data_IF_867439455485
#
_entry.id   IF_867439455485
#
_cell.length_a   1.000
_cell.length_b   1.000
_cell.length_c   1.000
_cell.angle_alpha   90.00
_cell.angle_beta   90.00
_cell.angle_gamma   90.00
#
_symmetry.space_group_name_H-M   'P 1'
#
loop_
_entity.id
_entity.type
_entity.pdbx_description
1 polymer ?
2 non-polymer ?
3 non-polymer ?
4 non-polymer ?
5 water ?
#
# COMPACT_ATOMS: atom_id res chain seq x y z
N UNK A 15 -1.81 -32.46 -11.72
CA UNK A 15 -1.89 -31.14 -11.07
C UNK A 15 -2.26 -31.22 -9.60
N UNK A 16 -1.46 -30.59 -8.74
CA UNK A 16 -1.77 -30.58 -7.32
C UNK A 16 -2.94 -29.65 -7.05
N UNK A 17 -3.70 -29.97 -6.00
CA UNK A 17 -4.88 -29.21 -5.62
C UNK A 17 -4.74 -28.77 -4.17
N UNK A 18 -5.44 -27.70 -3.83
CA UNK A 18 -5.44 -27.20 -2.45
C UNK A 18 -6.76 -26.50 -2.18
N UNK A 19 -7.56 -27.07 -1.28
CA UNK A 19 -8.85 -26.53 -0.85
C UNK A 19 -9.72 -26.16 -2.04
N UNK A 20 -10.16 -27.19 -2.74
CA UNK A 20 -11.00 -27.02 -3.90
C UNK A 20 -10.23 -26.74 -5.16
N UNK A 21 -9.85 -25.48 -5.36
CA UNK A 21 -9.22 -25.06 -6.61
C UNK A 21 -7.88 -25.77 -6.83
N UNK A 22 -7.43 -25.73 -8.08
CA UNK A 22 -6.24 -26.44 -8.49
C UNK A 22 -5.09 -25.45 -8.62
N UNK A 23 -3.87 -25.97 -8.81
CA UNK A 23 -2.66 -25.16 -8.90
C UNK A 23 -1.78 -25.76 -10.00
N UNK A 24 -1.89 -25.23 -11.21
CA UNK A 24 -1.16 -25.76 -12.36
C UNK A 24 0.25 -25.18 -12.43
N UNK A 25 1.03 -25.44 -11.38
CA UNK A 25 2.34 -24.83 -11.21
C UNK A 25 3.48 -25.81 -11.46
N UNK A 26 3.18 -27.08 -11.75
CA UNK A 26 4.21 -28.06 -12.01
C UNK A 26 4.88 -27.84 -13.36
N UNK A 27 6.03 -28.48 -13.58
CA UNK A 27 6.69 -29.38 -12.63
C UNK A 27 7.66 -28.68 -11.67
N UNK A 28 8.02 -27.44 -11.98
CA UNK A 28 9.10 -26.77 -11.25
C UNK A 28 8.76 -26.57 -9.78
N UNK A 29 7.49 -26.40 -9.45
CA UNK A 29 7.07 -26.06 -8.09
C UNK A 29 6.21 -27.19 -7.53
N UNK A 30 6.68 -27.82 -6.46
CA UNK A 30 6.02 -28.99 -5.88
C UNK A 30 5.83 -28.81 -4.37
N UNK A 31 5.10 -29.77 -3.79
CA UNK A 31 4.82 -29.85 -2.36
C UNK A 31 4.22 -28.54 -1.84
N UNK A 32 3.01 -28.26 -2.31
CA UNK A 32 2.33 -27.02 -2.01
C UNK A 32 1.72 -27.04 -0.61
N UNK A 33 1.52 -25.85 -0.05
CA UNK A 33 0.89 -25.69 1.25
C UNK A 33 0.05 -24.43 1.22
N UNK A 34 -1.20 -24.53 1.66
CA UNK A 34 -2.09 -23.38 1.69
C UNK A 34 -1.52 -22.28 2.58
N UNK A 35 -1.78 -21.04 2.20
CA UNK A 35 -1.40 -19.87 3.00
C UNK A 35 -2.62 -19.02 3.27
N UNK A 36 -3.27 -18.54 2.21
CA UNK A 36 -4.45 -17.71 2.38
C UNK A 36 -5.25 -17.59 1.11
N UNK A 37 -6.21 -16.67 1.13
CA UNK A 37 -7.15 -16.53 0.03
C UNK A 37 -7.56 -15.07 -0.24
N UNK A 40 -11.01 -13.81 -6.21
CA UNK A 40 -10.55 -14.33 -7.49
C UNK A 40 -9.08 -14.74 -7.41
N UNK A 41 -8.60 -15.01 -6.20
CA UNK A 41 -7.21 -15.32 -5.98
C UNK A 41 -7.03 -16.33 -4.86
N UNK A 42 -5.76 -16.69 -4.63
CA UNK A 42 -5.38 -17.69 -3.62
C UNK A 42 -3.87 -17.79 -3.59
N UNK A 43 -3.31 -17.92 -2.37
CA UNK A 43 -1.87 -17.92 -2.15
C UNK A 43 -1.46 -19.19 -1.44
N UNK A 44 -0.38 -19.81 -1.93
CA UNK A 44 0.20 -21.01 -1.31
C UNK A 44 1.71 -20.89 -1.34
N UNK A 45 2.36 -21.73 -0.53
CA UNK A 45 3.81 -21.92 -0.61
C UNK A 45 4.12 -23.18 -1.41
N UNK A 46 5.32 -23.22 -1.99
CA UNK A 46 5.69 -24.33 -2.86
C UNK A 46 7.20 -24.48 -2.88
N UNK A 47 7.66 -25.69 -3.16
CA UNK A 47 9.09 -25.97 -3.27
C UNK A 47 9.57 -25.74 -4.69
N UNK A 48 10.58 -24.88 -4.84
CA UNK A 48 11.15 -24.53 -6.14
C UNK A 48 12.27 -25.52 -6.42
N UNK A 49 11.94 -26.58 -7.18
CA UNK A 49 12.92 -27.63 -7.48
C UNK A 49 14.15 -27.10 -8.22
N UNK A 50 14.04 -25.94 -8.87
CA UNK A 50 15.19 -25.37 -9.57
C UNK A 50 16.15 -24.68 -8.60
N UNK A 51 15.62 -23.81 -7.74
CA UNK A 51 16.46 -23.05 -6.81
C UNK A 51 16.57 -23.71 -5.44
N UNK A 52 15.86 -24.82 -5.21
CA UNK A 52 15.98 -25.60 -3.97
C UNK A 52 15.59 -24.77 -2.75
N UNK A 53 14.59 -23.90 -2.92
CA UNK A 53 14.05 -23.10 -1.84
C UNK A 53 12.53 -23.15 -1.95
N UNK A 54 11.86 -22.96 -0.82
CA UNK A 54 10.41 -22.78 -0.86
C UNK A 54 10.08 -21.34 -1.22
N UNK A 55 9.01 -21.16 -2.01
CA UNK A 55 8.61 -19.86 -2.52
C UNK A 55 7.12 -19.66 -2.25
N UNK A 56 6.65 -18.45 -2.55
CA UNK A 56 5.23 -18.13 -2.49
C UNK A 56 4.67 -18.02 -3.91
N UNK A 57 3.45 -18.50 -4.09
CA UNK A 57 2.76 -18.45 -5.39
C UNK A 57 1.32 -18.02 -5.15
N UNK A 58 0.87 -16.99 -5.85
CA UNK A 58 -0.53 -16.61 -5.81
C UNK A 58 -1.20 -16.87 -7.16
N UNK A 59 -2.36 -17.49 -7.12
CA UNK A 59 -3.16 -17.80 -8.30
C UNK A 59 -4.18 -16.68 -8.49
N UNK A 60 -4.28 -16.17 -9.71
CA UNK A 60 -5.18 -15.07 -10.04
C UNK A 60 -6.09 -15.52 -11.17
N UNK A 61 -7.41 -15.32 -11.02
CA UNK A 61 -8.40 -15.69 -12.02
C UNK A 61 -9.31 -14.50 -12.29
N UNK A 62 -8.87 -13.55 -13.12
CA UNK A 62 -9.51 -12.23 -13.16
C UNK A 62 -10.25 -11.86 -14.43
N UNK A 63 -10.30 -12.74 -15.44
CA UNK A 63 -10.53 -12.26 -16.80
C UNK A 63 -12.00 -11.97 -17.12
N UNK A 64 -12.94 -12.40 -16.28
CA UNK A 64 -14.34 -12.12 -16.56
C UNK A 64 -14.80 -10.76 -16.03
N UNK A 65 -14.11 -10.21 -15.05
CA UNK A 65 -14.42 -8.89 -14.51
C UNK A 65 -13.32 -7.91 -14.88
N UNK A 66 -13.70 -6.80 -15.51
CA UNK A 66 -12.71 -5.85 -16.02
C UNK A 66 -11.94 -5.17 -14.89
N UNK A 67 -12.62 -4.86 -13.79
CA UNK A 67 -11.93 -4.24 -12.67
C UNK A 67 -10.82 -5.14 -12.13
N UNK A 68 -11.03 -6.46 -12.20
CA UNK A 68 -9.97 -7.39 -11.84
C UNK A 68 -8.83 -7.32 -12.85
N UNK A 69 -9.17 -7.28 -14.14
CA UNK A 69 -8.15 -7.15 -15.18
C UNK A 69 -7.32 -5.90 -15.00
N UNK A 70 -7.97 -4.79 -14.62
CA UNK A 70 -7.25 -3.56 -14.34
C UNK A 70 -6.22 -3.75 -13.24
N UNK A 71 -6.66 -4.28 -12.09
CA UNK A 71 -5.76 -4.49 -10.98
C UNK A 71 -4.61 -5.41 -11.35
N UNK A 72 -4.89 -6.46 -12.12
CA UNK A 72 -3.85 -7.42 -12.48
C UNK A 72 -2.81 -6.81 -13.40
N UNK A 73 -3.26 -6.08 -14.43
CA UNK A 73 -2.31 -5.45 -15.33
C UNK A 73 -1.44 -4.42 -14.61
N UNK A 74 -2.06 -3.58 -13.77
CA UNK A 74 -1.28 -2.60 -13.01
C UNK A 74 -0.20 -3.29 -12.17
N UNK A 75 -0.60 -4.29 -11.40
CA UNK A 75 0.32 -4.96 -10.50
C UNK A 75 1.49 -5.60 -11.26
N UNK A 76 1.18 -6.31 -12.34
CA UNK A 76 2.22 -7.00 -13.10
C UNK A 76 3.15 -5.99 -13.76
N UNK A 77 2.59 -5.00 -14.46
CA UNK A 77 3.39 -4.03 -15.19
C UNK A 77 4.35 -3.31 -14.26
N UNK A 78 3.84 -2.82 -13.13
CA UNK A 78 4.67 -2.06 -12.20
C UNK A 78 5.73 -2.94 -11.55
N UNK A 79 5.33 -4.10 -11.00
CA UNK A 79 6.29 -4.92 -10.26
C UNK A 79 7.36 -5.51 -11.16
N UNK A 80 7.07 -5.74 -12.44
CA UNK A 80 8.12 -6.17 -13.36
C UNK A 80 9.13 -5.06 -13.61
N UNK A 81 8.71 -3.81 -13.55
CA UNK A 81 9.66 -2.73 -13.81
C UNK A 81 10.44 -2.35 -12.56
N UNK A 82 9.88 -2.60 -11.38
CA UNK A 82 10.52 -2.20 -10.12
C UNK A 82 11.51 -3.26 -9.65
N UNK A 83 12.65 -2.83 -9.12
CA UNK A 83 13.60 -3.72 -8.45
C UNK A 83 14.11 -3.03 -7.19
N UNK A 84 13.63 -3.47 -6.02
CA UNK A 84 13.97 -2.82 -4.77
C UNK A 84 13.86 -3.80 -3.60
N UNK A 85 14.83 -3.75 -2.68
CA UNK A 85 14.85 -4.69 -1.56
C UNK A 85 13.59 -4.65 -0.72
N UNK A 86 12.90 -3.50 -0.64
CA UNK A 86 11.71 -3.35 0.18
C UNK A 86 10.42 -3.34 -0.65
N UNK A 87 10.45 -3.93 -1.84
CA UNK A 87 9.28 -4.09 -2.69
C UNK A 87 9.28 -5.53 -3.18
N UNK A 88 8.17 -6.24 -3.00
CA UNK A 88 8.14 -7.63 -3.40
C UNK A 88 8.40 -7.73 -4.90
N UNK A 89 9.25 -8.65 -5.28
CA UNK A 89 9.53 -8.90 -6.68
C UNK A 89 8.64 -9.98 -7.24
N UNK A 90 8.62 -10.05 -8.55
CA UNK A 90 8.04 -11.18 -9.26
C UNK A 90 9.20 -12.02 -9.78
N UNK A 91 9.34 -13.26 -9.29
CA UNK A 91 10.41 -14.15 -9.74
C UNK A 91 10.03 -14.93 -10.98
N UNK A 92 8.74 -15.14 -11.21
CA UNK A 92 8.26 -16.04 -12.25
C UNK A 92 6.77 -15.78 -12.40
N UNK A 93 6.25 -16.08 -13.59
CA UNK A 93 4.82 -16.00 -13.86
C UNK A 93 4.47 -17.22 -14.70
N UNK A 94 3.51 -18.01 -14.22
CA UNK A 94 3.06 -19.22 -14.92
C UNK A 94 1.67 -18.95 -15.45
N UNK A 95 1.45 -19.30 -16.71
CA UNK A 95 0.15 -19.20 -17.35
C UNK A 95 0.17 -20.08 -18.60
N UNK A 96 -1.02 -20.33 -19.15
CA UNK A 96 -1.14 -21.16 -20.33
C UNK A 96 -0.36 -20.56 -21.51
N UNK A 97 0.07 -21.39 -22.46
CA UNK A 97 0.87 -20.87 -23.57
C UNK A 97 0.10 -20.02 -24.57
N UNK A 98 -1.24 -20.03 -24.56
CA UNK A 98 -2.01 -19.22 -25.50
C UNK A 98 -3.09 -18.44 -24.75
N UNK A 99 -3.58 -17.37 -25.39
CA UNK A 99 -4.64 -16.57 -24.79
C UNK A 99 -5.88 -17.42 -24.56
N UNK A 100 -6.24 -18.23 -25.54
CA UNK A 100 -7.44 -19.06 -25.45
C UNK A 100 -7.39 -19.98 -24.24
N UNK A 101 -6.23 -20.57 -23.97
CA UNK A 101 -6.11 -21.53 -22.88
C UNK A 101 -5.88 -20.84 -21.53
N UNK A 102 -5.59 -19.54 -21.52
CA UNK A 102 -5.26 -18.85 -20.28
C UNK A 102 -6.55 -18.54 -19.52
N UNK A 103 -6.76 -19.24 -18.41
CA UNK A 103 -7.80 -18.93 -17.44
C UNK A 103 -7.24 -18.27 -16.19
N UNK A 104 -6.11 -18.77 -15.70
CA UNK A 104 -5.48 -18.31 -14.49
C UNK A 104 -4.09 -17.79 -14.79
N UNK A 105 -3.60 -16.93 -13.90
CA UNK A 105 -2.23 -16.45 -13.92
C UNK A 105 -1.63 -16.76 -12.55
N UNK A 106 -0.40 -17.27 -12.53
CA UNK A 106 0.30 -17.58 -11.28
C UNK A 106 1.50 -16.65 -11.14
N UNK A 107 1.53 -15.87 -10.06
CA UNK A 107 2.66 -15.00 -9.75
C UNK A 107 3.50 -15.66 -8.66
N UNK A 108 4.78 -15.85 -8.93
CA UNK A 108 5.70 -16.50 -7.99
C UNK A 108 6.56 -15.42 -7.35
N UNK A 109 6.71 -15.50 -6.03
CA UNK A 109 7.40 -14.45 -5.28
C UNK A 109 8.25 -15.11 -4.21
N UNK A 110 9.21 -14.35 -3.68
CA UNK A 110 9.93 -14.81 -2.50
C UNK A 110 8.93 -15.13 -1.38
N UNK A 111 9.20 -16.20 -0.65
CA UNK A 111 8.34 -16.59 0.44
C UNK A 111 8.60 -15.73 1.66
N UNK A 112 7.53 -15.20 2.25
CA UNK A 112 7.62 -14.38 3.44
C UNK A 112 6.90 -15.10 4.57
N UNK A 113 7.35 -14.86 5.80
CA UNK A 113 6.80 -15.58 6.94
C UNK A 113 5.41 -15.09 7.34
N UNK A 114 5.20 -13.77 7.28
CA UNK A 114 3.93 -13.18 7.71
C UNK A 114 3.78 -11.82 7.03
N UNK A 115 2.73 -11.09 7.40
CA UNK A 115 2.60 -9.68 7.04
C UNK A 115 2.30 -8.90 8.30
N UNK A 116 2.39 -7.57 8.20
CA UNK A 116 2.28 -6.73 9.39
C UNK A 116 0.90 -6.79 10.01
N UNK A 117 -0.15 -6.99 9.19
CA UNK A 117 -1.50 -7.10 9.75
C UNK A 117 -1.61 -8.33 10.65
N UNK A 118 -1.13 -9.47 10.17
CA UNK A 118 -1.18 -10.69 10.98
C UNK A 118 -0.27 -10.57 12.19
N UNK A 119 0.91 -9.97 12.02
CA UNK A 119 1.84 -9.83 13.15
C UNK A 119 1.26 -8.92 14.22
N UNK A 120 0.55 -7.86 13.84
CA UNK A 120 -0.01 -6.94 14.81
C UNK A 120 -1.17 -7.54 15.59
N UNK A 121 -1.76 -8.63 15.09
CA UNK A 121 -2.85 -9.27 15.81
C UNK A 121 -2.39 -9.88 17.12
N UNK A 122 -1.11 -10.26 17.22
CA UNK A 122 -0.64 -11.05 18.35
C UNK A 122 0.67 -10.58 18.96
N UNK A 123 1.40 -9.68 18.31
CA UNK A 123 2.77 -9.38 18.72
C UNK A 123 2.91 -7.90 19.06
N UNK A 124 3.51 -7.61 20.21
CA UNK A 124 3.88 -6.26 20.58
C UNK A 124 5.26 -5.96 20.00
N UNK A 125 5.38 -4.85 19.27
CA UNK A 125 6.65 -4.49 18.66
C UNK A 125 7.47 -3.66 19.63
N UNK A 126 8.78 -3.92 19.66
CA UNK A 126 9.69 -3.03 20.37
C UNK A 126 9.92 -1.77 19.55
N UNK A 127 10.33 -0.70 20.23
CA UNK A 127 10.65 0.55 19.52
C UNK A 127 11.68 0.30 18.44
N UNK A 128 12.63 -0.60 18.67
CA UNK A 128 13.58 -0.98 17.64
C UNK A 128 12.88 -1.57 16.42
N UNK A 129 11.92 -2.46 16.65
CA UNK A 129 11.20 -3.05 15.51
C UNK A 129 10.36 -2.01 14.80
N UNK A 130 9.65 -1.16 15.56
CA UNK A 130 8.84 -0.10 14.95
C UNK A 130 9.72 0.80 14.10
N UNK A 131 10.85 1.22 14.66
CA UNK A 131 11.77 2.08 13.92
C UNK A 131 12.28 1.38 12.66
N UNK A 132 12.66 0.10 12.79
CA UNK A 132 13.19 -0.63 11.65
C UNK A 132 12.11 -0.84 10.58
N UNK A 133 10.87 -1.13 11.01
CA UNK A 133 9.79 -1.32 10.04
C UNK A 133 9.47 -0.04 9.30
N UNK A 134 9.34 1.08 10.04
CA UNK A 134 9.02 2.35 9.41
C UNK A 134 10.09 2.75 8.41
N UNK A 135 11.36 2.60 8.78
CA UNK A 135 12.44 2.94 7.87
C UNK A 135 12.29 2.19 6.56
N UNK A 136 12.01 0.88 6.65
CA UNK A 136 11.90 0.05 5.45
C UNK A 136 10.71 0.44 4.59
N UNK A 137 9.57 0.77 5.23
CA UNK A 137 8.41 1.25 4.49
C UNK A 137 8.76 2.48 3.67
N UNK A 138 9.36 3.48 4.32
CA UNK A 138 9.70 4.75 3.66
C UNK A 138 10.82 4.58 2.64
N UNK A 139 11.75 3.65 2.87
CA UNK A 139 12.80 3.42 1.89
C UNK A 139 12.21 2.85 0.61
N UNK A 140 11.29 1.89 0.74
CA UNK A 140 10.57 1.40 -0.41
C UNK A 140 9.68 2.44 -1.05
N UNK A 141 8.93 3.18 -0.24
CA UNK A 141 8.05 4.21 -0.79
C UNK A 141 8.84 5.30 -1.52
N UNK A 142 10.07 5.57 -1.08
CA UNK A 142 10.89 6.55 -1.78
C UNK A 142 11.10 6.13 -3.23
N UNK A 143 11.40 4.84 -3.45
CA UNK A 143 11.56 4.31 -4.80
C UNK A 143 10.26 4.46 -5.60
N UNK A 144 9.12 4.10 -4.98
CA UNK A 144 7.84 4.13 -5.68
C UNK A 144 7.55 5.54 -6.20
N UNK A 145 7.66 6.55 -5.32
CA UNK A 145 7.37 7.92 -5.73
C UNK A 145 8.41 8.48 -6.69
N UNK A 146 9.66 8.04 -6.57
CA UNK A 146 10.67 8.45 -7.54
C UNK A 146 10.28 7.99 -8.95
N UNK A 147 9.51 6.91 -9.06
CA UNK A 147 9.01 6.45 -10.34
C UNK A 147 7.75 7.18 -10.78
N UNK A 148 7.36 8.23 -10.05
CA UNK A 148 6.12 8.97 -10.31
C UNK A 148 4.89 8.09 -10.16
N UNK A 149 4.97 7.09 -9.29
CA UNK A 149 3.86 6.17 -9.05
C UNK A 149 3.33 6.39 -7.64
N UNK A 150 2.02 6.26 -7.48
CA UNK A 150 1.36 6.29 -6.18
C UNK A 150 0.88 4.88 -5.85
N UNK A 151 1.14 4.40 -4.64
CA UNK A 151 0.65 3.07 -4.28
C UNK A 151 -0.87 3.09 -4.13
N UNK A 152 -1.38 4.00 -3.29
CA UNK A 152 -2.79 4.29 -3.03
C UNK A 152 -3.52 3.25 -2.21
N UNK A 153 -2.84 2.20 -1.73
CA UNK A 153 -3.52 1.26 -0.84
C UNK A 153 -2.56 0.71 0.21
N UNK A 154 -1.70 1.57 0.74
CA UNK A 154 -0.80 1.13 1.79
C UNK A 154 -1.58 0.85 3.07
N UNK A 155 -1.27 -0.29 3.70
CA UNK A 155 -1.90 -0.75 4.92
C UNK A 155 -1.09 -1.93 5.47
N UNK A 156 -1.30 -2.32 6.72
CA UNK A 156 -0.48 -3.40 7.30
C UNK A 156 -0.50 -4.70 6.49
N UNK A 157 -1.65 -5.08 5.92
CA UNK A 157 -1.67 -6.35 5.20
C UNK A 157 -0.89 -6.29 3.89
N UNK A 158 -0.52 -5.11 3.39
CA UNK A 158 0.26 -5.01 2.16
C UNK A 158 1.74 -4.81 2.43
N UNK A 159 2.21 -5.17 3.65
CA UNK A 159 3.62 -5.11 4.04
C UNK A 159 4.02 -6.49 4.51
N UNK A 160 4.86 -7.18 3.73
CA UNK A 160 5.26 -8.55 4.04
C UNK A 160 6.58 -8.58 4.80
N UNK A 161 6.70 -9.54 5.73
CA UNK A 161 7.90 -9.72 6.54
C UNK A 161 8.38 -11.16 6.44
N UNK A 162 9.70 -11.35 6.49
CA UNK A 162 10.27 -12.70 6.58
C UNK A 162 10.85 -12.92 7.99
N UNK A 163 11.50 -14.07 8.18
CA UNK A 163 11.86 -14.49 9.53
C UNK A 163 12.98 -13.65 10.14
N UNK A 164 13.65 -12.80 9.36
CA UNK A 164 14.64 -11.90 9.93
C UNK A 164 14.11 -10.47 9.85
N UNK A 165 12.78 -10.35 9.75
CA UNK A 165 12.01 -8.96 9.82
C UNK A 165 12.43 -7.96 8.57
N UNK A 166 12.83 -8.56 7.44
CA UNK A 166 12.95 -7.81 6.18
C UNK A 166 11.54 -7.53 5.67
N UNK A 167 11.27 -6.29 5.27
CA UNK A 167 9.92 -5.85 4.93
C UNK A 167 9.84 -5.49 3.45
N UNK A 168 8.76 -5.92 2.79
CA UNK A 168 8.56 -5.69 1.37
C UNK A 168 7.12 -5.27 1.11
N UNK A 169 6.94 -4.12 0.44
CA UNK A 169 5.62 -3.63 0.06
C UNK A 169 5.10 -4.49 -1.08
N UNK A 170 3.81 -4.84 -1.03
CA UNK A 170 3.17 -5.63 -2.08
C UNK A 170 1.82 -5.01 -2.45
N UNK A 171 1.14 -5.67 -3.41
CA UNK A 171 -0.18 -5.31 -3.91
C UNK A 171 -0.24 -3.91 -4.51
N UNK A 172 0.01 -3.80 -5.81
CA UNK A 172 -0.02 -2.52 -6.51
C UNK A 172 -1.24 -2.41 -7.43
N UNK A 173 -2.31 -3.13 -7.09
CA UNK A 173 -3.46 -3.21 -7.97
C UNK A 173 -4.22 -1.89 -8.14
N UNK A 174 -4.11 -0.99 -7.17
CA UNK A 174 -4.73 0.33 -7.26
C UNK A 174 -3.73 1.44 -7.61
N UNK A 175 -2.49 1.09 -7.94
CA UNK A 175 -1.46 2.09 -8.15
C UNK A 175 -1.64 2.81 -9.49
N UNK A 176 -1.33 4.11 -9.53
CA UNK A 176 -1.38 4.83 -10.79
C UNK A 176 -0.29 5.89 -10.84
N UNK A 177 -0.21 6.54 -12.00
CA UNK A 177 0.77 7.60 -12.22
C UNK A 177 0.25 8.89 -11.60
N UNK A 178 1.14 9.63 -10.93
CA UNK A 178 0.75 10.87 -10.29
C UNK A 178 0.26 11.88 -11.32
N UNK A 179 -0.82 12.58 -10.97
CA UNK A 179 -1.45 13.55 -11.87
C UNK A 179 -2.05 14.68 -11.05
N UNK A 180 -1.20 15.49 -10.40
CA UNK A 180 -1.73 16.55 -9.52
C UNK A 180 -2.51 17.62 -10.26
N UNK A 181 -2.35 17.76 -11.58
CA UNK A 181 -3.12 18.76 -12.31
C UNK A 181 -4.59 18.39 -12.39
N UNK A 182 -4.95 17.15 -12.10
CA UNK A 182 -6.33 16.68 -12.23
C UNK A 182 -6.85 16.09 -10.92
N UNK A 183 -6.32 16.56 -9.78
CA UNK A 183 -6.66 15.98 -8.49
C UNK A 183 -7.94 16.54 -7.91
N UNK A 184 -8.41 17.70 -8.38
CA UNK A 184 -9.55 18.37 -7.77
C UNK A 184 -10.87 17.73 -8.21
N UNK A 185 -11.77 17.55 -7.24
CA UNK A 185 -13.08 17.00 -7.53
C UNK A 185 -14.06 17.59 -6.52
N UNK A 186 -15.34 17.25 -6.68
CA UNK A 186 -16.39 17.72 -5.80
C UNK A 186 -16.40 17.04 -4.43
N UNK A 187 -17.32 17.52 -3.59
CA UNK A 187 -17.45 17.06 -2.22
C UNK A 187 -18.13 15.69 -2.16
N UNK A 188 -17.59 14.79 -1.34
CA UNK A 188 -18.12 13.44 -1.17
C UNK A 188 -18.10 12.66 -2.48
N UNK A 189 -16.93 12.59 -3.11
CA UNK A 189 -16.80 11.82 -4.34
C UNK A 189 -16.32 10.42 -4.02
N UNK A 190 -16.81 9.45 -4.80
CA UNK A 190 -16.61 8.04 -4.51
C UNK A 190 -15.14 7.65 -4.61
N UNK A 191 -14.73 6.71 -3.76
CA UNK A 191 -13.35 6.27 -3.67
C UNK A 191 -13.30 4.77 -3.40
N UNK A 192 -12.14 4.17 -3.68
CA UNK A 192 -11.98 2.73 -3.71
C UNK A 192 -11.04 2.22 -2.61
N UNK A 193 -9.94 2.92 -2.36
CA UNK A 193 -8.91 2.45 -1.45
C UNK A 193 -9.44 2.25 -0.02
N UNK A 194 -8.66 1.52 0.78
CA UNK A 194 -9.13 1.00 2.07
C UNK A 194 -9.43 2.15 3.04
N UNK A 195 -10.66 2.11 3.60
CA UNK A 195 -11.24 3.30 4.24
C UNK A 195 -10.37 3.83 5.39
N UNK A 196 -9.95 2.95 6.29
CA UNK A 196 -9.24 3.41 7.49
C UNK A 196 -7.94 4.15 7.18
N UNK A 197 -7.40 4.01 5.96
CA UNK A 197 -6.12 4.59 5.61
C UNK A 197 -6.24 5.74 4.62
N UNK A 198 -7.46 6.25 4.36
CA UNK A 198 -7.68 7.32 3.40
C UNK A 198 -7.45 8.69 4.03
N UNK A 199 -6.68 9.52 3.35
CA UNK A 199 -6.45 10.91 3.78
C UNK A 199 -7.74 11.72 3.79
N UNK A 200 -7.83 12.75 4.64
CA UNK A 200 -9.09 13.51 4.73
C UNK A 200 -9.48 14.21 3.43
N UNK A 201 -8.52 14.66 2.62
CA UNK A 201 -8.89 15.33 1.37
C UNK A 201 -9.63 14.42 0.39
N UNK A 202 -9.55 13.10 0.56
CA UNK A 202 -10.32 12.20 -0.31
C UNK A 202 -11.81 12.49 -0.18
N UNK A 203 -12.28 12.69 1.04
CA UNK A 203 -13.69 12.92 1.29
C UNK A 203 -14.14 14.34 0.97
N UNK A 204 -13.21 15.24 0.65
CA UNK A 204 -13.52 16.66 0.50
C UNK A 204 -13.37 17.16 -0.93
N UNK A 205 -12.20 16.97 -1.56
CA UNK A 205 -11.95 17.63 -2.84
C UNK A 205 -10.82 16.98 -3.67
N UNK A 206 -10.38 15.78 -3.32
CA UNK A 206 -9.21 15.17 -3.94
C UNK A 206 -9.56 13.81 -4.53
N UNK A 207 -9.01 13.53 -5.71
CA UNK A 207 -9.12 12.23 -6.36
C UNK A 207 -8.00 11.27 -5.94
N UNK A 208 -7.09 11.70 -5.08
CA UNK A 208 -5.96 10.88 -4.69
C UNK A 208 -4.94 10.70 -5.79
N UNK A 209 -4.65 11.76 -6.56
CA UNK A 209 -3.69 11.69 -7.65
C UNK A 209 -2.36 12.34 -7.28
N UNK A 210 -2.06 12.52 -6.00
CA UNK A 210 -0.80 13.12 -5.62
C UNK A 210 -0.11 12.24 -4.58
N UNK A 211 1.19 12.48 -4.42
CA UNK A 211 2.02 11.65 -3.55
C UNK A 211 1.61 11.75 -2.09
N UNK A 212 1.02 12.88 -1.68
CA UNK A 212 0.66 13.06 -0.28
C UNK A 212 -0.31 12.01 0.24
N UNK A 213 -1.11 11.38 -0.63
CA UNK A 213 -2.08 10.42 -0.09
C UNK A 213 -1.38 9.17 0.44
N UNK A 214 -0.23 8.79 -0.13
CA UNK A 214 0.52 7.64 0.40
C UNK A 214 1.10 7.95 1.78
N UNK A 215 1.68 9.15 1.94
CA UNK A 215 2.29 9.51 3.22
C UNK A 215 1.27 9.44 4.35
N UNK A 216 0.03 9.89 4.09
CA UNK A 216 -1.02 9.78 5.10
C UNK A 216 -1.21 8.34 5.55
N UNK A 217 -1.31 7.40 4.61
CA UNK A 217 -1.48 6.00 4.98
C UNK A 217 -0.31 5.49 5.81
N UNK A 218 0.91 5.91 5.47
CA UNK A 218 2.06 5.47 6.26
C UNK A 218 1.95 6.00 7.68
N UNK A 219 1.50 7.26 7.82
CA UNK A 219 1.23 7.79 9.15
C UNK A 219 0.25 6.92 9.92
N UNK A 220 -0.83 6.53 9.26
CA UNK A 220 -1.80 5.62 9.89
C UNK A 220 -1.15 4.29 10.27
N UNK A 221 -0.14 3.86 9.50
CA UNK A 221 0.51 2.58 9.80
C UNK A 221 1.43 2.72 11.01
N UNK A 222 2.15 3.83 11.10
CA UNK A 222 2.98 4.07 12.26
C UNK A 222 2.15 4.09 13.53
N UNK A 223 1.02 4.81 13.49
CA UNK A 223 0.15 4.85 14.68
C UNK A 223 -0.32 3.46 15.08
N UNK A 224 -0.59 2.60 14.09
CA UNK A 224 -1.05 1.25 14.40
C UNK A 224 0.08 0.37 14.92
N UNK A 225 1.32 0.60 14.47
CA UNK A 225 2.45 -0.09 15.05
C UNK A 225 2.67 0.31 16.51
N UNK A 226 2.25 1.52 16.89
CA UNK A 226 2.46 1.99 18.25
C UNK A 226 1.47 1.40 19.25
N UNK A 227 0.29 0.94 18.81
CA UNK A 227 -0.70 0.48 19.77
C UNK A 227 -1.42 -0.80 19.37
N UNK A 228 -1.11 -1.40 18.22
CA UNK A 228 -1.78 -2.61 17.74
C UNK A 228 -3.28 -2.39 17.53
N UNK A 229 -3.68 -1.16 17.21
CA UNK A 229 -5.06 -0.78 16.95
C UNK A 229 -5.05 0.27 15.84
N UNK A 230 -5.99 0.22 14.91
CA UNK A 230 -6.08 1.30 13.90
C UNK A 230 -6.46 2.62 14.55
N UNK A 231 -5.81 3.69 14.10
CA UNK A 231 -6.04 4.99 14.73
C UNK A 231 -7.34 5.65 14.26
N UNK A 232 -7.75 5.44 13.00
CA UNK A 232 -8.98 6.01 12.45
C UNK A 232 -9.85 4.90 11.87
N UNK A 233 -10.53 4.10 12.72
CA UNK A 233 -11.33 2.97 12.21
C UNK A 233 -12.76 3.37 11.84
N UNK A 234 -12.87 4.17 10.78
CA UNK A 234 -14.18 4.62 10.34
C UNK A 234 -15.05 3.48 9.86
N UNK A 235 -16.36 3.62 10.11
CA UNK A 235 -17.32 2.58 9.78
C UNK A 235 -18.02 2.83 8.44
N UNK A 236 -17.87 4.01 7.87
CA UNK A 236 -18.42 4.31 6.55
C UNK A 236 -17.72 5.54 6.00
N UNK A 237 -18.15 5.97 4.81
CA UNK A 237 -17.43 6.97 4.02
C UNK A 237 -17.16 8.25 4.80
N UNK A 238 -18.21 9.00 5.16
CA UNK A 238 -18.00 10.24 5.88
C UNK A 238 -17.60 10.01 7.34
N UNK A 239 -17.90 8.83 7.90
CA UNK A 239 -17.47 8.55 9.26
C UNK A 239 -15.95 8.53 9.38
N UNK A 240 -15.26 8.17 8.29
CA UNK A 240 -13.80 8.23 8.30
C UNK A 240 -13.30 9.62 8.67
N UNK A 241 -13.92 10.65 8.10
CA UNK A 241 -13.47 12.02 8.36
C UNK A 241 -13.74 12.43 9.80
N UNK A 242 -14.90 12.06 10.35
CA UNK A 242 -15.20 12.36 11.74
C UNK A 242 -14.11 11.82 12.67
N UNK A 243 -13.66 10.58 12.43
CA UNK A 243 -12.55 10.04 13.21
C UNK A 243 -11.30 10.90 13.08
N UNK A 244 -10.98 11.29 11.85
CA UNK A 244 -9.74 12.05 11.61
C UNK A 244 -9.82 13.40 12.30
N UNK A 245 -10.96 14.08 12.20
CA UNK A 245 -11.12 15.39 12.84
C UNK A 245 -11.24 15.28 14.35
N UNK A 246 -11.77 14.17 14.86
CA UNK A 246 -11.87 14.00 16.31
C UNK A 246 -10.53 13.95 17.00
N UNK A 247 -9.46 13.62 16.27
CA UNK A 247 -8.12 13.57 16.82
C UNK A 247 -7.29 14.78 16.39
N UNK A 248 -7.34 15.15 15.12
CA UNK A 248 -6.57 16.31 14.67
C UNK A 248 -7.20 17.62 15.12
N UNK A 249 -8.50 17.66 15.32
CA UNK A 249 -9.19 18.90 15.63
C UNK A 249 -9.65 19.64 14.39
N UNK A 250 -10.31 20.77 14.63
CA UNK A 250 -10.85 21.59 13.55
C UNK A 250 -9.72 22.16 12.70
N UNK A 251 -9.87 22.18 11.37
CA UNK A 251 -8.82 22.76 10.52
C UNK A 251 -8.75 24.28 10.65
N UNK A 252 -7.52 24.78 10.56
CA UNK A 252 -7.27 26.21 10.69
C UNK A 252 -7.88 26.98 9.53
N UNK A 253 -7.95 28.30 9.71
CA UNK A 253 -8.47 29.17 8.66
C UNK A 253 -7.65 29.04 7.38
N UNK A 254 -6.33 28.92 7.52
CA UNK A 254 -5.46 28.80 6.36
C UNK A 254 -5.72 27.51 5.60
N UNK A 255 -5.87 26.39 6.31
CA UNK A 255 -6.17 25.12 5.65
C UNK A 255 -7.53 25.14 5.00
N UNK A 256 -8.52 25.76 5.67
CA UNK A 256 -9.85 25.86 5.09
C UNK A 256 -9.83 26.73 3.83
N UNK A 257 -9.09 27.84 3.84
CA UNK A 257 -9.08 28.73 2.70
C UNK A 257 -8.41 28.09 1.47
N UNK A 258 -7.60 27.06 1.67
CA UNK A 258 -7.06 26.28 0.57
C UNK A 258 -8.09 25.35 -0.05
N UNK A 259 -9.26 25.19 0.57
CA UNK A 259 -10.36 24.39 0.04
C UNK A 259 -11.35 25.36 -0.59
N UNK A 260 -11.29 25.53 -1.92
CA UNK A 260 -12.17 26.50 -2.56
C UNK A 260 -13.55 25.92 -2.84
N UNK A 261 -13.68 24.60 -2.97
CA UNK A 261 -14.99 24.00 -3.19
C UNK A 261 -15.95 24.39 -2.06
N UNK A 262 -17.05 25.03 -2.43
CA UNK A 262 -17.96 25.57 -1.43
C UNK A 262 -18.63 24.48 -0.60
N UNK A 263 -19.08 23.40 -1.24
CA UNK A 263 -19.74 22.32 -0.50
C UNK A 263 -18.81 21.73 0.55
N UNK A 264 -17.54 21.51 0.20
CA UNK A 264 -16.61 20.92 1.15
C UNK A 264 -16.24 21.92 2.24
N UNK A 265 -16.03 23.19 1.87
CA UNK A 265 -15.70 24.18 2.89
C UNK A 265 -16.87 24.40 3.84
N UNK A 266 -18.10 24.50 3.31
CA UNK A 266 -19.24 24.75 4.18
C UNK A 266 -19.57 23.57 5.07
N UNK A 267 -19.27 22.35 4.63
CA UNK A 267 -19.37 21.21 5.52
C UNK A 267 -18.45 21.36 6.73
N UNK A 268 -17.18 21.67 6.48
CA UNK A 268 -16.23 21.81 7.58
C UNK A 268 -16.60 22.97 8.49
N UNK A 269 -17.09 24.07 7.90
CA UNK A 269 -17.49 25.23 8.70
C UNK A 269 -18.73 24.94 9.53
N UNK A 270 -19.54 23.95 9.14
CA UNK A 270 -20.75 23.63 9.88
C UNK A 270 -20.47 22.81 11.13
N UNK A 271 -19.24 22.32 11.31
CA UNK A 271 -18.90 21.49 12.45
C UNK A 271 -18.58 22.36 13.65
N UNK A 272 -18.92 21.89 14.86
CA UNK A 272 -18.49 22.61 16.07
C UNK A 272 -16.96 22.56 16.20
N UNK A 273 -16.42 23.56 16.88
CA UNK A 273 -14.97 23.59 17.12
C UNK A 273 -14.56 22.38 17.93
N UNK A 274 -13.46 21.73 17.51
CA UNK A 274 -12.92 20.57 18.21
C UNK A 274 -11.43 20.75 18.42
N UNK A 275 -10.97 20.36 19.61
CA UNK A 275 -9.57 20.47 20.01
C UNK A 275 -8.75 19.27 19.54
N UNK A 276 -7.48 19.54 19.22
CA UNK A 276 -6.51 18.50 18.89
C UNK A 276 -6.21 17.63 20.12
N UNK A 277 -6.19 16.32 19.91
CA UNK A 277 -5.78 15.37 20.95
C UNK A 277 -4.27 15.16 20.85
N UNK A 278 -3.52 15.31 21.94
CA UNK A 278 -2.07 15.17 21.86
C UNK A 278 -1.64 13.72 21.61
N UNK A 279 -0.66 13.56 20.73
CA UNK A 279 -0.19 12.21 20.38
C UNK A 279 0.34 11.48 21.61
N UNK A 280 0.98 12.20 22.53
CA UNK A 280 1.55 11.55 23.70
C UNK A 280 0.48 11.15 24.70
N UNK A 281 -0.73 11.69 24.57
CA UNK A 281 -1.88 11.21 25.33
C UNK A 281 -2.48 9.96 24.71
N UNK A 282 -2.40 9.83 23.38
CA UNK A 282 -2.87 8.63 22.71
C UNK A 282 -1.87 7.49 22.81
N UNK A 283 -0.57 7.79 22.81
CA UNK A 283 0.49 6.77 22.80
C UNK A 283 1.52 7.10 23.87
N UNK A 284 1.17 6.91 25.14
CA UNK A 284 2.07 7.34 26.22
C UNK A 284 3.38 6.56 26.30
N UNK A 285 3.47 5.38 25.70
CA UNK A 285 4.72 4.62 25.73
C UNK A 285 5.63 4.92 24.54
N UNK A 286 5.17 5.71 23.58
CA UNK A 286 5.91 5.92 22.35
C UNK A 286 7.11 6.83 22.56
N UNK A 287 8.10 6.65 21.70
CA UNK A 287 9.25 7.53 21.68
C UNK A 287 8.87 8.89 21.09
N UNK A 288 9.33 9.97 21.74
CA UNK A 288 8.89 11.30 21.36
C UNK A 288 9.29 11.64 19.92
N UNK A 289 10.42 11.10 19.44
CA UNK A 289 10.81 11.34 18.06
C UNK A 289 9.86 10.68 17.09
N UNK A 290 9.38 9.48 17.43
CA UNK A 290 8.38 8.83 16.59
C UNK A 290 7.10 9.65 16.52
N UNK A 291 6.70 10.26 17.65
CA UNK A 291 5.45 11.03 17.64
C UNK A 291 5.60 12.33 16.85
N UNK A 292 6.79 12.91 16.82
CA UNK A 292 7.00 14.11 16.02
C UNK A 292 6.84 13.81 14.52
N UNK A 293 7.41 12.69 14.07
CA UNK A 293 7.26 12.31 12.68
C UNK A 293 5.83 11.91 12.38
N UNK A 294 5.18 11.20 13.31
CA UNK A 294 3.77 10.89 13.16
C UNK A 294 2.96 12.14 12.85
N UNK A 295 3.15 13.20 13.67
CA UNK A 295 2.39 14.43 13.48
C UNK A 295 2.60 15.00 12.08
N UNK A 296 3.82 14.90 11.54
CA UNK A 296 4.11 15.49 10.25
C UNK A 296 3.54 14.67 9.09
N UNK A 297 3.40 13.36 9.25
CA UNK A 297 2.71 12.55 8.24
C UNK A 297 1.21 12.72 8.32
N UNK A 298 0.65 12.78 9.53
CA UNK A 298 -0.79 12.96 9.70
C UNK A 298 -1.18 14.43 9.79
N UNK A 299 -0.62 15.22 8.87
CA UNK A 299 -0.99 16.62 8.73
C UNK A 299 -2.23 16.74 7.85
N UNK A 300 -3.17 17.59 8.26
CA UNK A 300 -4.43 17.74 7.53
C UNK A 300 -4.21 18.30 6.13
N UNK A 301 -3.45 19.39 6.02
CA UNK A 301 -3.26 20.04 4.73
C UNK A 301 -2.26 19.24 3.91
N UNK A 302 -2.66 18.71 2.74
CA UNK A 302 -1.74 17.84 2.00
C UNK A 302 -0.55 18.57 1.43
N UNK A 303 -0.65 19.89 1.21
CA UNK A 303 0.51 20.65 0.75
C UNK A 303 1.54 20.84 1.85
N UNK A 304 1.11 20.88 3.11
CA UNK A 304 2.03 20.95 4.24
C UNK A 304 2.52 19.59 4.73
N UNK A 305 1.83 18.51 4.35
CA UNK A 305 2.21 17.17 4.80
C UNK A 305 3.64 16.83 4.36
N UNK A 306 4.40 16.21 5.27
CA UNK A 306 5.78 15.84 4.98
C UNK A 306 5.87 14.90 3.78
N UNK A 307 6.95 15.02 3.01
CA UNK A 307 7.23 14.12 1.89
C UNK A 307 8.18 13.00 2.32
N UNK A 308 8.28 11.98 1.47
CA UNK A 308 8.91 10.73 1.87
C UNK A 308 10.41 10.92 2.11
N UNK A 309 11.06 11.76 1.30
CA UNK A 309 12.47 12.03 1.53
C UNK A 309 12.68 12.84 2.80
N UNK A 310 11.77 13.77 3.11
CA UNK A 310 11.87 14.47 4.39
C UNK A 310 11.71 13.51 5.56
N UNK A 311 10.75 12.58 5.46
CA UNK A 311 10.51 11.64 6.54
C UNK A 311 11.75 10.79 6.80
N UNK A 312 12.45 10.36 5.75
CA UNK A 312 13.63 9.52 5.93
C UNK A 312 14.74 10.23 6.70
N UNK A 313 14.83 11.55 6.55
CA UNK A 313 15.84 12.34 7.23
C UNK A 313 15.40 12.81 8.62
N UNK A 314 14.23 12.39 9.08
CA UNK A 314 13.75 12.74 10.41
C UNK A 314 14.67 12.11 11.47
N UNK A 315 14.96 12.82 12.56
CA UNK A 315 15.82 12.24 13.62
C UNK A 315 15.40 10.86 14.09
N UNK A 316 14.11 10.53 14.05
CA UNK A 316 13.67 9.22 14.52
C UNK A 316 14.38 8.09 13.76
N UNK A 317 14.69 8.32 12.48
CA UNK A 317 15.30 7.32 11.61
C UNK A 317 16.81 7.48 11.48
N UNK A 318 17.44 8.23 12.39
CA UNK A 318 18.86 8.57 12.26
C UNK A 318 19.76 7.33 12.26
N UNK A 319 19.38 6.28 12.99
CA UNK A 319 20.22 5.08 13.02
C UNK A 319 20.37 4.46 11.63
N UNK A 320 19.38 4.66 10.76
CA UNK A 320 19.32 4.00 9.47
C UNK A 320 19.51 4.92 8.27
N UNK A 321 19.23 6.22 8.42
CA UNK A 321 19.20 7.14 7.29
C UNK A 321 20.54 7.16 6.56
N UNK A 322 20.51 6.75 5.29
CA UNK A 322 21.69 6.78 4.42
C UNK A 322 21.18 7.00 3.00
N UNK A 323 21.16 8.24 2.52
CA UNK A 323 20.54 8.52 1.21
C UNK A 323 21.22 7.82 0.05
N UNK A 324 22.50 7.52 0.14
CA UNK A 324 23.17 6.75 -0.90
C UNK A 324 22.84 5.26 -0.82
N UNK A 325 22.17 4.82 0.24
CA UNK A 325 21.66 3.46 0.36
C UNK A 325 20.14 3.43 0.26
N UNK A 326 19.55 4.45 -0.33
CA UNK A 326 18.10 4.55 -0.50
C UNK A 326 17.85 4.87 -1.97
N UNK A 327 17.96 3.87 -2.84
CA UNK A 327 18.00 4.14 -4.28
C UNK A 327 16.65 4.55 -4.84
N UNK A 328 16.70 5.17 -6.02
CA UNK A 328 15.51 5.63 -6.72
C UNK A 328 15.41 4.89 -8.06
N UNK A 329 14.25 5.03 -8.69
CA UNK A 329 13.99 4.29 -9.92
C UNK A 329 14.80 4.85 -11.08
N UNK A 330 15.31 3.95 -11.93
CA UNK A 330 15.98 4.39 -13.15
C UNK A 330 14.96 4.95 -14.13
N UNK A 331 13.86 4.21 -14.34
CA UNK A 331 12.86 4.53 -15.34
C UNK A 331 11.53 4.85 -14.68
N UNK A 332 11.23 6.13 -14.44
CA UNK A 332 9.88 6.49 -14.00
C UNK A 332 8.85 6.30 -15.10
N UNK A 333 7.58 6.34 -14.71
CA UNK A 333 6.48 6.13 -15.65
C UNK A 333 6.07 7.43 -16.34
N UNK A 342 -10.98 1.10 -21.52
CA UNK A 342 -10.34 -0.11 -22.02
C UNK A 342 -11.05 -1.35 -21.46
N UNK A 343 -11.64 -2.17 -22.35
CA UNK A 343 -12.50 -3.26 -21.89
C UNK A 343 -11.78 -4.55 -21.53
N UNK A 344 -12.57 -5.57 -21.15
CA UNK A 344 -12.01 -6.81 -20.63
C UNK A 344 -11.09 -7.50 -21.62
N UNK A 345 -11.37 -7.38 -22.93
CA UNK A 345 -10.65 -8.15 -23.93
C UNK A 345 -9.26 -7.59 -24.18
N UNK A 346 -9.14 -6.27 -24.30
CA UNK A 346 -7.82 -5.68 -24.49
C UNK A 346 -6.94 -5.90 -23.26
N UNK A 347 -7.53 -5.83 -22.07
CA UNK A 347 -6.77 -6.00 -20.84
C UNK A 347 -6.20 -7.42 -20.73
N UNK A 348 -7.01 -8.43 -21.08
CA UNK A 348 -6.50 -9.80 -21.08
C UNK A 348 -5.42 -9.97 -22.14
N UNK A 349 -5.56 -9.32 -23.28
CA UNK A 349 -4.51 -9.33 -24.29
C UNK A 349 -3.23 -8.71 -23.74
N UNK A 350 -3.36 -7.57 -23.05
CA UNK A 350 -2.17 -6.90 -22.52
C UNK A 350 -1.52 -7.70 -21.38
N UNK A 351 -2.32 -8.37 -20.56
CA UNK A 351 -1.74 -9.23 -19.53
C UNK A 351 -0.96 -10.37 -20.16
N UNK A 352 -1.51 -10.98 -21.21
CA UNK A 352 -0.79 -12.03 -21.95
C UNK A 352 0.54 -11.51 -22.46
N UNK A 353 0.52 -10.35 -23.13
CA UNK A 353 1.76 -9.76 -23.63
C UNK A 353 2.75 -9.47 -22.50
N UNK A 354 2.25 -8.95 -21.37
CA UNK A 354 3.14 -8.55 -20.28
C UNK A 354 3.83 -9.74 -19.62
N UNK A 355 3.27 -10.93 -19.72
CA UNK A 355 3.80 -12.11 -19.05
C UNK A 355 4.57 -13.04 -19.97
N UNK A 356 4.74 -12.66 -21.24
CA UNK A 356 5.36 -13.55 -22.21
C UNK A 356 6.82 -13.85 -21.90
N UNK A 357 7.49 -12.99 -21.14
CA UNK A 357 8.92 -13.15 -20.92
C UNK A 357 9.26 -14.38 -20.08
N UNK A 358 8.30 -14.90 -19.31
CA UNK A 358 8.57 -16.06 -18.47
C UNK A 358 8.23 -17.38 -19.17
N UNK A 359 7.76 -17.33 -20.40
CA UNK A 359 7.53 -18.53 -21.20
C UNK A 359 8.81 -18.97 -21.88
N UNK A 360 9.05 -20.29 -21.96
CA UNK A 360 8.20 -21.32 -21.35
X LIG B 1 3.87 -15.31 2.08
X LIG B 1 2.12 -14.11 1.28
X LIG B 1 2.88 -13.64 0.27
X LIG B 1 4.18 -14.07 0.20
X LIG B 1 0.94 -12.84 0.11
X LIG B 1 4.62 -14.89 1.13
X LIG B 1 -0.15 -13.86 2.03
X LIG B 1 -0.70 -12.74 2.86
X LIG B 1 -2.08 -13.30 3.15
X LIG B 1 -2.20 -14.41 2.11
X LIG B 1 -3.55 -14.61 1.36
X LIG B 1 0.27 -10.75 -1.53
X LIG B 1 -0.81 -9.87 -2.13
X LIG B 1 2.64 -14.94 2.16
X LIG B 1 -4.04 -13.38 0.77
X LIG B 1 -3.81 -13.07 -0.45
X LIG B 1 -3.60 -12.70 -1.71
X LIG B 1 5.00 -13.69 -0.73
X LIG B 1 2.11 -12.85 -0.44
X LIG B 1 0.94 -13.60 1.17
X LIG B 1 0.03 -12.73 4.03
X LIG B 1 -2.02 -13.95 4.39
X LIG B 1 -1.69 -9.48 -1.35
X LIG B 1 -0.70 -9.60 -3.34
X LIG B 1 -1.20 -14.09 1.21
X LIG B 1 -0.46 -11.95 -0.42
X LIG C 1 -0.76 -7.31 21.51
X LIG C 1 -2.23 -7.44 21.74
X LIG C 1 -0.12 -5.86 22.39
X LIG C 1 0.11 -8.62 22.42
X LIG D 1 6.08 20.47 3.36
X LIG D 1 6.96 20.08 4.51
X LIG D 1 6.72 21.96 2.56
X LIG D 1 6.25 19.27 2.01
X LIG E 1 -16.46 2.94 1.79
X LIG E 1 -17.58 2.02 1.58
X LIG E 1 -15.99 3.45 0.52
X LIG E 1 -16.90 4.04 2.63
X LIG E 1 -15.37 2.22 2.46
#
# INVERSE_FOLDING_TARGET
HHHHHHMAAAAAAGPEMVRGQVFDVGPRYTNLSYIGEGAYGMVCSAYDNLNKVRVAIKKISPFEHQTYCQRTLREIKILLRFRHENIIGINDIIRAPTIEQMKDVYIVQDLMETDLYKLLKTQHLSNDHICYFLYQILRGLKYIHSANVLHRDLKPSNLLLNTTCDLKICDFGLARVADPDHDHTGFLTEYVATRWYRAPEIMLNSKGYTKSIDIWSVGCILAEMLSNRPIFPGKHYLDQLNHILGILGSPSQEDLNCIINLKARNYLLSLPHKNKVPWNRLFPNADSKALDLLDKMLTFNPHKRIEVEQALAHPYLEQYYDPSDEPIAEAPFKFDMELDDLPKEKLKELIFEETARFQPGYRS
DVZ C2 C4 C5 C6 C8 N1 C1' C2' C3' C4' C5' C82 C83 N3 N51 N52 N53 N6 N7 N9 O2' O3' O31 O32 O4' S81
DMS S O C1 C2
DMS S O C1 C2
SO4 S O1 O2 O3 O4
#
